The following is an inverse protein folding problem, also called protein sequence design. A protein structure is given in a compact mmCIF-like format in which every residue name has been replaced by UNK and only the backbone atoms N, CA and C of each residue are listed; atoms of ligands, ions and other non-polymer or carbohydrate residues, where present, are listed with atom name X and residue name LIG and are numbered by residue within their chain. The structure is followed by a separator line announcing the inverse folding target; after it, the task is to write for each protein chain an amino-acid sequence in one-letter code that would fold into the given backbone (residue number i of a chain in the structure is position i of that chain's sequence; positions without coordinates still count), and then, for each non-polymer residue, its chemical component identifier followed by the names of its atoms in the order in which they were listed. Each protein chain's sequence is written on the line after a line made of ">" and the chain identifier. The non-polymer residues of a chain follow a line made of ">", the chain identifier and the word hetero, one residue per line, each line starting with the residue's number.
data_IF_572068027553
#
_entry.id   IF_572068027553
#
_cell.length_a   1.000
_cell.length_b   1.000
_cell.length_c   1.000
_cell.angle_alpha   90.00
_cell.angle_beta   90.00
_cell.angle_gamma   90.00
#
_symmetry.space_group_name_H-M   'P 1'
#
loop_
_entity.id
_entity.type
_entity.pdbx_description
1 polymer ?
#
# COMPACT_ATOMS: atom_id res chain seq x y z
N UNK A 1 24.83 59.74 -59.68
CA UNK A 1 23.69 59.63 -58.27
C UNK A 1 22.74 58.31 -58.20
N UNK A 2 22.46 57.52 -57.56
CA UNK A 2 23.37 57.70 -55.89
C UNK A 2 24.71 56.55 -56.46
N UNK A 3 25.07 55.22 -55.47
CA UNK A 3 25.30 55.32 -54.22
C UNK A 3 26.52 54.23 -53.91
N UNK A 4 27.09 54.97 -52.49
CA UNK A 4 28.08 54.64 -52.29
C UNK A 4 27.83 53.78 -50.47
N UNK A 5 27.81 52.44 -50.92
CA UNK A 5 27.59 51.36 -49.99
C UNK A 5 28.69 51.45 -48.88
N UNK A 6 28.87 52.46 -48.03
CA UNK A 6 29.65 52.36 -46.45
C UNK A 6 29.77 51.11 -46.06
N UNK A 7 30.42 50.25 -46.06
CA UNK A 7 30.56 48.83 -45.30
C UNK A 7 30.88 49.07 -43.84
N UNK A 8 30.43 48.62 -43.05
CA UNK A 8 30.84 49.02 -41.38
C UNK A 8 31.67 48.25 -41.06
N UNK A 9 32.73 49.03 -40.34
CA UNK A 9 34.09 48.11 -39.89
C UNK A 9 33.83 46.91 -39.41
N UNK A 10 34.30 45.88 -39.69
CA UNK A 10 33.99 43.93 -38.86
C UNK A 10 34.20 44.17 -37.58
N UNK A 11 33.56 43.65 -36.65
CA UNK A 11 33.71 43.61 -35.14
C UNK A 11 35.54 43.46 -35.16
N UNK A 12 36.12 44.06 -34.66
CA UNK A 12 37.87 43.50 -34.09
C UNK A 12 37.48 42.40 -33.10
N UNK A 13 38.04 41.30 -33.47
CA UNK A 13 37.80 39.93 -31.78
C UNK A 13 38.97 40.94 -30.30
N UNK A 14 38.31 41.62 -29.99
CA UNK A 14 39.31 41.71 -28.63
C UNK A 14 39.63 40.27 -28.20
N UNK A 15 40.68 40.30 -27.57
CA UNK A 15 41.14 39.60 -26.92
C UNK A 15 40.95 39.06 -26.04
N UNK A 16 41.43 37.50 -25.36
CA UNK A 16 40.53 36.63 -24.39
C UNK A 16 39.49 37.60 -23.27
N UNK A 17 38.98 37.87 -23.76
CA UNK A 17 37.31 38.86 -22.39
C UNK A 17 38.20 38.36 -20.56
N UNK A 18 38.79 38.77 -20.06
CA UNK A 18 39.29 38.70 -18.36
C UNK A 18 37.59 38.62 -17.86
N UNK A 19 37.74 36.94 -17.17
CA UNK A 19 36.92 36.88 -16.70
C UNK A 19 35.83 37.76 -15.56
N UNK A 20 35.02 37.78 -16.16
CA UNK A 20 34.03 39.25 -15.23
C UNK A 20 34.12 38.69 -13.55
N UNK A 21 34.41 39.30 -12.96
CA UNK A 21 34.46 38.85 -11.51
C UNK A 21 33.28 38.36 -11.05
N UNK A 22 31.97 39.30 -11.43
CA UNK A 22 30.37 38.81 -11.24
C UNK A 22 30.21 37.42 -11.58
N UNK A 23 30.89 36.87 -12.70
CA UNK A 23 30.32 35.72 -13.43
C UNK A 23 31.08 34.34 -12.49
N UNK A 24 32.27 34.63 -12.03
CA UNK A 24 32.85 33.80 -10.87
C UNK A 24 32.43 33.78 -9.58
N UNK A 25 31.95 34.97 -9.34
CA UNK A 25 30.54 35.00 -8.39
C UNK A 25 29.38 33.91 -8.09
N UNK A 26 29.08 34.57 -9.60
CA UNK A 26 27.76 33.64 -9.78
C UNK A 26 27.68 32.01 -9.48
N UNK A 27 28.96 31.60 -10.12
CA UNK A 27 29.10 30.33 -10.39
C UNK A 27 29.40 29.88 -9.21
N UNK A 28 30.02 30.46 -8.42
CA UNK A 28 30.50 29.88 -6.63
C UNK A 28 28.90 29.76 -6.14
N UNK A 29 28.12 30.65 -6.18
CA UNK A 29 26.84 30.72 -5.27
C UNK A 29 25.63 29.54 -5.82
N UNK A 30 25.96 29.06 -7.38
CA UNK A 30 25.00 27.89 -7.77
C UNK A 30 25.78 26.87 -7.77
N UNK A 31 27.19 26.90 -7.16
CA UNK A 31 27.63 25.23 -6.67
C UNK A 31 27.22 25.24 -5.35
N UNK A 32 27.07 26.23 -4.47
CA UNK A 32 26.90 26.42 -3.18
C UNK A 32 25.17 25.77 -3.19
N UNK A 33 24.50 26.49 -4.03
CA UNK A 33 22.81 26.32 -3.99
C UNK A 33 22.69 24.94 -4.50
N UNK A 34 23.37 24.21 -5.64
CA UNK A 34 23.61 22.46 -6.13
C UNK A 34 23.67 21.52 -5.05
N UNK A 35 25.17 22.10 -4.30
CA UNK A 35 25.10 21.34 -2.87
C UNK A 35 24.02 21.06 -2.23
N UNK A 36 23.75 22.24 -1.43
CA UNK A 36 23.06 22.44 -0.50
C UNK A 36 21.09 22.27 -0.73
N UNK A 37 20.84 22.00 -1.95
CA UNK A 37 19.46 21.43 -2.50
C UNK A 37 19.77 20.14 -2.56
N UNK A 38 20.84 19.02 -3.65
CA UNK A 38 21.24 18.13 -3.57
C UNK A 38 21.17 17.61 -2.08
N UNK A 39 21.88 17.59 -0.89
CA UNK A 39 21.65 17.70 0.19
C UNK A 39 20.45 17.34 0.97
N UNK A 40 20.15 18.22 0.88
CA UNK A 40 18.53 18.48 1.21
C UNK A 40 17.44 17.62 0.69
N UNK A 41 17.84 17.45 -0.86
CA UNK A 41 16.38 16.22 -1.76
C UNK A 41 17.00 15.03 -1.15
N UNK A 42 18.41 14.55 -0.78
CA UNK A 42 18.94 13.18 -0.43
C UNK A 42 18.35 13.12 0.77
N UNK A 43 18.36 13.68 1.98
CA UNK A 43 17.86 13.85 3.16
C UNK A 43 16.22 13.44 3.19
N UNK A 44 15.54 14.54 3.07
CA UNK A 44 14.18 14.42 2.46
C UNK A 44 13.43 12.92 1.62
N UNK A 45 14.57 12.50 1.31
CA UNK A 45 14.47 11.08 -0.04
C UNK A 45 14.43 9.94 1.27
N UNK A 46 15.30 10.02 1.86
CA UNK A 46 16.14 8.82 2.88
C UNK A 46 15.26 8.81 4.29
N UNK A 47 14.52 10.15 4.37
CA UNK A 47 13.14 10.52 5.55
C UNK A 47 12.05 9.46 4.98
N UNK A 48 11.67 10.06 4.16
CA UNK A 48 10.26 9.82 3.39
C UNK A 48 10.00 8.26 3.93
N UNK A 49 10.76 7.44 3.81
CA UNK A 49 10.15 5.71 4.11
C UNK A 49 9.79 5.40 5.70
N UNK A 50 10.68 6.40 6.51
CA UNK A 50 10.29 6.80 7.85
C UNK A 50 8.96 7.59 8.05
N UNK A 51 8.35 8.19 7.47
CA UNK A 51 7.21 8.75 7.85
C UNK A 51 6.33 7.72 8.44
N UNK A 52 5.52 8.34 8.96
CA UNK A 52 3.91 7.34 9.75
C UNK A 52 3.14 7.31 8.64
N UNK A 53 2.66 5.85 8.12
CA UNK A 53 1.79 5.86 7.46
C UNK A 53 0.64 5.48 8.01
N UNK A 54 -0.87 6.27 7.72
CA UNK A 54 -2.19 5.40 7.88
C UNK A 54 -2.66 4.43 7.10
N UNK A 55 -2.92 3.63 7.99
CA UNK A 55 -2.79 1.95 7.56
C UNK A 55 -4.86 1.73 7.79
N UNK A 56 -5.81 1.61 6.52
CA UNK A 56 -6.78 1.27 7.27
C UNK A 56 -7.22 -0.43 7.24
N UNK A 57 -7.56 -0.82 8.42
CA UNK A 57 -7.58 -2.25 8.30
C UNK A 57 -8.83 -2.69 9.06
N UNK A 58 -9.35 -3.28 8.20
CA UNK A 58 -10.72 -3.70 7.93
C UNK A 58 -11.01 -5.42 8.97
N UNK A 59 -11.58 -4.94 9.93
CA UNK A 59 -12.27 -6.05 11.22
C UNK A 59 -13.70 -6.39 10.59
N UNK A 60 -14.21 -7.61 10.99
CA UNK A 60 -15.10 -8.21 10.80
C UNK A 60 -15.61 -8.81 12.13
N UNK A 61 -16.54 -8.49 13.27
CA UNK A 61 -17.25 -9.04 14.28
C UNK A 61 -18.52 -9.74 13.99
N UNK A 62 -18.83 -10.92 14.24
CA UNK A 62 -20.35 -11.51 14.12
C UNK A 62 -20.21 -12.53 15.41
N UNK A 63 -21.93 -12.66 16.14
CA UNK A 63 -22.90 -11.76 15.10
C UNK A 63 -23.15 -10.63 14.68
N UNK A 64 -23.95 -10.08 14.08
CA UNK A 64 -24.22 -9.17 14.15
C UNK A 64 -25.79 -8.25 14.05
N UNK A 65 -26.25 -7.53 14.04
CA UNK A 65 -27.43 -6.90 14.44
C UNK A 65 -28.31 -8.03 15.40
N UNK A 66 -27.73 -8.55 15.99
CA UNK A 66 -28.49 -9.82 17.20
C UNK A 66 -28.90 -10.89 16.07
N UNK A 67 -27.87 -11.13 15.20
CA UNK A 67 -28.72 -12.27 14.03
C UNK A 67 -27.39 -13.08 13.83
N UNK A 68 -27.52 -14.56 13.70
CA UNK A 68 -26.52 -15.75 13.57
C UNK A 68 -26.66 -15.60 12.12
N UNK A 69 -26.96 -14.61 11.19
CA UNK A 69 -27.08 -14.79 9.68
C UNK A 69 -25.65 -14.75 9.14
N UNK A 70 -25.83 -15.73 7.99
CA UNK A 70 -24.70 -15.65 7.43
C UNK A 70 -24.15 -14.30 6.79
N UNK A 71 -22.81 -14.02 6.99
CA UNK A 71 -22.02 -12.68 6.24
C UNK A 71 -21.63 -13.16 4.94
N UNK A 72 -21.10 -12.57 4.16
CA UNK A 72 -20.53 -12.50 2.70
C UNK A 72 -19.20 -12.00 2.79
N UNK A 73 -18.48 -11.92 3.20
CA UNK A 73 -17.09 -11.10 2.94
C UNK A 73 -15.67 -11.65 1.88
N UNK A 74 -15.60 -11.64 0.75
CA UNK A 74 -14.66 -11.97 0.22
C UNK A 74 -13.24 -11.33 0.02
N UNK A 75 -12.90 -11.91 0.74
CA UNK A 75 -10.96 -11.05 0.98
C UNK A 75 -10.78 -11.06 -0.29
N UNK A 76 -9.81 -10.01 -0.77
CA UNK A 76 -9.21 -10.35 -2.14
C UNK A 76 -7.60 -11.02 -1.81
N UNK A 77 -7.36 -11.05 -0.16
CA UNK A 77 -5.92 -11.65 0.24
C UNK A 77 -6.39 -12.93 0.07
N UNK A 78 -7.55 -13.49 0.41
CA UNK A 78 -8.26 -14.91 0.07
C UNK A 78 -8.27 -15.20 1.86
N UNK A 79 -6.76 -15.06 2.71
CA UNK A 79 -6.76 -15.26 3.55
C UNK A 79 -6.65 -14.36 4.64
N UNK A 80 -7.37 -14.41 5.79
CA UNK A 80 -7.17 -13.26 7.07
C UNK A 80 -5.93 -13.42 7.71
N UNK A 81 -5.56 -11.72 8.31
CA UNK A 81 -4.20 -11.67 9.17
C UNK A 81 -4.78 -12.48 10.28
N UNK A 82 -5.67 -12.63 11.05
CA UNK A 82 -5.69 -13.17 12.08
C UNK A 82 -7.44 -13.57 12.00
N UNK A 83 -7.58 -14.59 12.43
CA UNK A 83 -8.96 -15.44 12.55
C UNK A 83 -9.48 -15.96 14.25
N UNK A 84 -10.16 -15.42 14.77
CA UNK A 84 -10.55 -15.59 16.23
C UNK A 84 -11.92 -16.40 16.40
N UNK A 85 -12.06 -17.35 16.83
CA UNK A 85 -13.50 -18.17 17.03
C UNK A 85 -13.73 -18.91 18.43
N UNK A 86 -14.91 -18.16 18.81
CA UNK A 86 -15.37 -18.77 19.57
C UNK A 86 -16.43 -19.72 20.25
N UNK A 87 -16.36 -20.84 20.31
CA UNK A 87 -17.81 -21.28 20.27
C UNK A 87 -18.81 -22.09 21.66
N UNK A 88 -19.36 -21.64 21.50
CA UNK A 88 -19.89 -22.00 23.42
C UNK A 88 -20.86 -23.48 23.20
N UNK A 89 -20.10 -24.20 24.19
CA UNK A 89 -20.52 -25.87 24.22
C UNK A 89 -22.27 -25.95 24.27
N UNK A 90 -22.87 -25.14 24.66
CA UNK A 90 -24.15 -25.14 24.37
C UNK A 90 -24.87 -25.02 22.82
N UNK A 91 -24.20 -24.24 22.56
CA UNK A 91 -24.48 -24.61 20.55
C UNK A 91 -24.57 -26.05 20.09
N UNK A 92 -23.74 -26.83 20.62
CA UNK A 92 -23.34 -28.24 20.02
C UNK A 92 -24.93 -28.84 20.26
N UNK A 93 -25.44 -28.41 21.46
CA UNK A 93 -26.86 -29.06 21.70
C UNK A 93 -27.84 -28.78 21.10
N UNK A 94 -27.84 -27.85 20.61
CA UNK A 94 -28.85 -27.26 19.68
C UNK A 94 -28.55 -28.04 18.00
N UNK A 95 -27.82 -28.53 17.82
CA UNK A 95 -27.71 -29.72 16.79
C UNK A 95 -28.09 -30.90 16.91
N UNK A 96 -29.39 -31.24 16.86
CA UNK A 96 -30.25 -32.77 17.24
C UNK A 96 -29.02 -33.70 16.62
N UNK A 97 -29.61 -34.83 16.88
CA UNK A 97 -28.73 -36.11 16.92
C UNK A 97 -28.28 -36.32 15.92
N UNK A 98 -28.49 -35.79 14.47
CA UNK A 98 -28.19 -36.01 13.23
C UNK A 98 -26.81 -35.10 12.81
N UNK A 99 -26.50 -34.08 13.82
CA UNK A 99 -25.45 -33.26 13.88
C UNK A 99 -25.61 -32.05 12.57
N UNK A 100 -24.69 -31.48 12.24
CA UNK A 100 -24.91 -30.38 11.01
C UNK A 100 -23.06 -29.38 11.21
N UNK A 101 -23.52 -28.79 10.65
CA UNK A 101 -22.25 -27.34 10.13
C UNK A 101 -22.57 -26.13 11.34
N UNK A 102 -21.43 -25.54 12.09
CA UNK A 102 -22.09 -25.11 13.31
C UNK A 102 -21.37 -23.04 12.35
N UNK A 103 -19.84 -23.43 11.77
CA UNK A 103 -19.40 -22.15 11.58
C UNK A 103 -18.50 -22.49 10.09
N UNK A 104 -18.80 -21.64 8.92
CA UNK A 104 -17.61 -22.65 7.97
C UNK A 104 -17.22 -20.50 7.36
N UNK A 105 -16.06 -20.63 6.78
CA UNK A 105 -15.54 -19.76 5.97
C UNK A 105 -15.78 -19.62 4.46
N UNK A 106 -16.41 -20.99 3.84
CA UNK A 106 -16.69 -20.91 2.50
C UNK A 106 -18.50 -21.86 2.75
N UNK A 107 -18.88 -21.48 1.28
CA UNK A 107 -20.53 -22.28 1.42
C UNK A 107 -20.29 -23.39 1.40
N UNK A 108 -21.30 -24.27 2.18
CA UNK A 108 -21.43 -25.79 2.53
C UNK A 108 -21.34 -26.53 1.51
N UNK A 109 -21.52 -25.89 -0.41
CA UNK A 109 -21.69 -26.66 -1.58
C UNK A 109 -20.55 -26.18 -2.23
N UNK A 110 -19.43 -25.21 -1.80
CA UNK A 110 -18.35 -25.46 -2.67
C UNK A 110 -16.99 -26.51 -2.79
N UNK A 111 -16.43 -26.40 -3.77
CA UNK A 111 -15.45 -27.57 -4.30
C UNK A 111 -14.48 -26.67 -3.16
N UNK A 112 -13.63 -27.83 -2.82
CA UNK A 112 -12.81 -28.07 -1.74
C UNK A 112 -12.25 -27.19 -0.57
N UNK A 113 -13.50 -27.31 -0.12
CA UNK A 113 -13.97 -26.61 1.03
C UNK A 113 -13.32 -26.59 2.50
N UNK A 114 -13.04 -27.69 1.98
CA UNK A 114 -12.30 -28.45 3.58
C UNK A 114 -10.90 -28.78 3.67
N UNK A 115 -9.84 -28.09 2.39
CA UNK A 115 -8.41 -28.22 2.38
C UNK A 115 -8.50 -26.25 1.95
N UNK A 116 -9.61 -25.70 1.91
CA UNK A 116 -9.12 -23.89 1.98
C UNK A 116 -9.97 -22.89 2.58
N UNK A 117 -10.69 -23.78 3.49
CA UNK A 117 -11.17 -23.23 4.67
C UNK A 117 -12.12 -23.93 5.41
N UNK A 118 -11.86 -23.42 6.69
CA UNK A 118 -12.21 -23.78 8.14
C UNK A 118 -13.72 -24.20 7.94
N UNK A 119 -13.97 -25.15 8.75
CA UNK A 119 -15.42 -26.14 8.75
C UNK A 119 -15.33 -26.29 10.16
N UNK A 120 -16.31 -25.94 11.00
CA UNK A 120 -16.57 -26.61 12.38
C UNK A 120 -17.88 -27.10 12.02
N UNK A 121 -18.24 -28.92 12.29
CA UNK A 121 -19.27 -29.54 12.01
C UNK A 121 -19.46 -30.46 13.62
N UNK A 122 -20.61 -30.89 13.99
CA UNK A 122 -20.63 -32.01 14.74
C UNK A 122 -21.34 -33.37 13.55
N UNK A 123 -20.62 -34.59 14.03
CA UNK A 123 -21.71 -35.41 13.43
C UNK A 123 -21.79 -36.71 14.74
N UNK A 124 -22.71 -37.52 14.71
CA UNK A 124 -23.80 -38.18 15.35
C UNK A 124 -22.74 -38.34 16.64
N UNK A 125 -21.25 -38.76 16.44
CA UNK A 125 -20.83 -39.30 17.68
C UNK A 125 -18.97 -38.50 17.96
N UNK A 126 -18.84 -37.24 16.92
CA UNK A 126 -18.22 -36.51 17.10
C UNK A 126 -18.28 -35.17 16.13
N UNK A 127 -17.44 -34.57 17.07
CA UNK A 127 -16.70 -32.91 17.11
C UNK A 127 -15.95 -32.90 16.03
N UNK A 128 -15.78 -32.05 14.82
CA UNK A 128 -15.28 -31.84 13.65
C UNK A 128 -14.09 -30.51 13.29
N UNK A 129 -13.15 -30.08 13.88
CA UNK A 129 -12.63 -28.78 13.27
C UNK A 129 -11.69 -29.18 11.96
N UNK A 130 -11.97 -29.02 10.63
CA UNK A 130 -10.97 -28.99 9.27
C UNK A 130 -11.39 -27.64 8.57
N UNK A 131 -9.58 -27.73 8.74
CA UNK A 131 -8.80 -26.52 8.21
C UNK A 131 -7.50 -26.74 7.15
#
# INVERSE_FOLDING_TARGET
>A
MPSEVVVPPKPVPTGPEAPRESDSQRVRTARLIAIVTGLLGLLLALATPFLPVKQEAASIDWPQGGTVNSVSSPLISYSPTSLDISIPCSTFDQLGERGGTLLSTMPNGAPDRNARGLTVRTTADRLEALT
#
